data_IF_827783113982
#
_entry.id   IF_827783113982
#
_cell.length_a   1.000
_cell.length_b   1.000
_cell.length_c   1.000
_cell.angle_alpha   90.00
_cell.angle_beta   90.00
_cell.angle_gamma   90.00
#
_symmetry.space_group_name_H-M   'P 1'
#
loop_
_entity.id
_entity.type
_entity.pdbx_description
1 polymer ?
#
# COMPACT_ATOMS: atom_id res chain seq x y z
N UNK A 1 -8.83 8.59 24.35
CA UNK A 1 -8.43 8.22 25.36
C UNK A 1 -7.25 9.30 25.52
N UNK A 2 -6.61 9.43 26.81
CA UNK A 2 -5.77 10.19 27.32
C UNK A 2 -4.48 8.78 27.01
N UNK A 3 -3.68 9.19 25.83
CA UNK A 3 -2.32 8.52 26.02
C UNK A 3 -1.45 8.77 26.93
N UNK A 4 -0.77 7.45 27.92
CA UNK A 4 -0.01 7.17 28.81
C UNK A 4 1.27 6.03 28.59
N UNK A 5 2.14 6.65 29.05
CA UNK A 5 3.67 5.48 28.94
C UNK A 5 3.24 4.15 28.64
N UNK A 6 2.76 3.78 29.85
CA UNK A 6 2.46 2.08 30.00
C UNK A 6 0.87 1.67 28.89
N UNK A 7 0.77 2.76 27.88
CA UNK A 7 -0.40 2.32 26.29
C UNK A 7 0.92 2.45 25.03
N UNK A 8 1.85 3.52 25.62
CA UNK A 8 2.89 3.25 24.62
C UNK A 8 3.76 1.56 24.25
N UNK A 9 3.21 0.99 25.09
CA UNK A 9 3.91 -0.38 25.11
C UNK A 9 3.32 -1.54 24.71
N UNK A 10 2.35 -1.22 24.33
CA UNK A 10 1.22 -2.26 23.36
C UNK A 10 0.85 -1.93 22.08
N UNK A 11 1.90 -3.27 21.39
CA UNK A 11 1.34 -2.84 19.82
C UNK A 11 0.43 -1.91 19.46
N UNK A 12 0.33 -0.91 18.90
CA UNK A 12 -0.65 -0.10 17.94
C UNK A 12 -0.88 -0.38 16.89
N UNK A 13 -1.88 0.00 16.43
CA UNK A 13 -2.29 -0.61 14.59
C UNK A 13 -3.26 0.28 14.12
N UNK A 14 -3.28 1.20 13.00
CA UNK A 14 -4.16 2.10 12.11
C UNK A 14 -5.21 0.89 11.38
N UNK A 15 -6.21 1.20 11.36
CA UNK A 15 -7.39 0.67 10.78
C UNK A 15 -7.70 1.74 9.26
N UNK A 16 -7.27 0.98 8.28
CA UNK A 16 -7.60 1.57 7.03
C UNK A 16 -7.92 0.90 5.83
N UNK A 17 -8.98 1.93 4.89
CA UNK A 17 -9.47 1.22 3.77
C UNK A 17 -8.66 1.55 2.27
N UNK A 18 -8.49 -0.20 1.85
CA UNK A 18 -7.93 0.11 0.31
C UNK A 18 -9.69 -0.41 -0.47
N UNK A 19 -9.93 0.44 -1.71
CA UNK A 19 -10.52 -0.28 -2.34
C UNK A 19 -10.68 0.15 -3.81
N UNK A 20 -10.96 -0.88 -5.04
CA UNK A 20 -10.98 -1.21 -5.97
C UNK A 20 -12.61 -0.97 -6.37
N UNK A 21 -12.34 -0.10 -7.79
CA UNK A 21 -14.03 -0.10 -8.15
C UNK A 21 -13.58 -0.16 -9.70
N UNK A 22 -14.42 -1.50 -10.47
CA UNK A 22 -14.62 -1.57 -12.27
C UNK A 22 -15.63 -1.15 -12.41
N UNK A 23 -15.19 -0.02 -13.83
CA UNK A 23 -16.35 0.62 -14.38
C UNK A 23 -16.15 0.58 -15.97
N UNK A 24 -16.66 -0.43 -16.08
CA UNK A 24 -16.89 -1.22 -17.90
C UNK A 24 -15.21 -1.66 -18.00
N UNK A 25 -14.47 -1.34 -18.38
CA UNK A 25 -13.70 -1.34 -18.93
C UNK A 25 -12.11 -0.55 -18.25
N UNK A 26 -12.74 0.32 -17.15
CA UNK A 26 -11.80 1.06 -16.41
C UNK A 26 -11.79 0.81 -15.19
N UNK A 27 -10.71 0.70 -14.81
CA UNK A 27 -10.25 0.42 -13.26
C UNK A 27 -9.86 1.02 -12.73
N UNK A 28 -9.83 1.13 -11.20
CA UNK A 28 -10.06 2.24 -10.22
C UNK A 28 -9.72 1.93 -9.18
N UNK A 29 -7.79 2.08 -8.65
CA UNK A 29 -7.47 1.63 -7.51
C UNK A 29 -7.48 3.13 -6.47
N UNK A 30 -8.45 3.00 -5.31
CA UNK A 30 -8.45 3.84 -4.01
C UNK A 30 -7.42 3.22 -3.04
N UNK A 31 -6.70 4.59 -2.82
CA UNK A 31 -5.23 3.85 -1.82
C UNK A 31 -5.30 5.15 -0.69
N UNK A 32 -5.61 4.86 0.24
CA UNK A 32 -5.38 5.61 1.60
C UNK A 32 -4.18 6.48 1.75
N UNK A 33 -3.59 6.84 0.71
CA UNK A 33 -1.91 7.70 1.35
C UNK A 33 -1.56 8.10 0.10
N UNK A 34 -0.08 8.36 0.54
CA UNK A 34 0.30 9.27 -0.51
C UNK A 34 1.73 7.66 -1.18
N UNK A 35 1.49 7.58 -2.29
CA UNK A 35 2.30 6.87 -2.90
C UNK A 35 3.69 7.07 -3.12
N UNK A 36 5.07 6.54 -2.97
CA UNK A 36 5.94 6.38 -4.28
C UNK A 36 5.75 6.00 -5.36
N UNK A 37 5.94 7.06 -6.67
CA UNK A 37 6.03 6.48 -8.09
C UNK A 37 6.36 5.28 -8.49
N UNK A 38 7.33 4.66 -7.57
CA UNK A 38 7.80 3.23 -8.08
C UNK A 38 6.66 1.85 -7.71
N UNK A 39 6.34 1.90 -6.52
CA UNK A 39 4.73 1.58 -6.29
C UNK A 39 3.69 1.51 -7.62
N UNK A 40 3.97 2.45 -8.47
CA UNK A 40 2.80 2.58 -9.30
C UNK A 40 3.16 2.19 -10.62
N UNK A 41 4.78 2.59 -10.94
CA UNK A 41 4.79 2.11 -12.68
C UNK A 41 6.23 1.08 -12.27
N UNK A 42 6.62 0.73 -10.92
CA UNK A 42 7.79 -0.11 -10.51
C UNK A 42 9.16 0.06 -11.88
N UNK A 43 9.50 1.19 -11.57
CA UNK A 43 11.30 2.19 -11.62
C UNK A 43 11.61 2.50 -10.31
N UNK A 44 11.85 0.80 -9.86
CA UNK A 44 12.59 1.04 -8.16
C UNK A 44 14.28 1.54 -8.77
N UNK A 45 14.51 1.83 -7.59
CA UNK A 45 15.91 2.34 -7.55
C UNK A 45 16.75 1.33 -8.03
N UNK A 46 17.69 1.25 -8.57
CA UNK A 46 18.70 0.02 -9.05
C UNK A 46 19.94 1.16 -9.68
N UNK A 47 20.98 0.28 -8.98
CA UNK A 47 20.89 -0.77 -7.74
C UNK A 47 20.53 -0.78 -6.70
N UNK A 48 19.99 -1.21 -5.63
CA UNK A 48 19.36 -0.63 -4.74
C UNK A 48 20.39 -0.17 -3.57
N UNK A 49 20.06 1.26 -3.07
CA UNK A 49 21.27 1.72 -2.11
C UNK A 49 21.38 1.11 -1.21
N UNK A 50 22.85 0.39 -0.84
CA UNK A 50 23.31 -0.34 0.12
C UNK A 50 23.33 0.34 1.45
N UNK A 51 23.12 1.74 2.05
CA UNK A 51 22.77 2.15 3.00
C UNK A 51 21.27 2.53 3.43
N UNK A 52 20.53 1.74 2.58
CA UNK A 52 18.86 1.65 2.99
C UNK A 52 18.18 0.69 4.03
N UNK A 53 17.44 1.05 4.61
CA UNK A 53 17.35 -0.27 6.15
C UNK A 53 17.12 -1.71 5.63
N UNK A 54 16.69 -2.21 4.37
CA UNK A 54 16.00 -3.35 3.72
C UNK A 54 16.29 -3.28 2.64
N UNK A 55 17.25 -2.93 1.81
CA UNK A 55 18.22 -3.25 0.60
C UNK A 55 18.04 -4.53 -0.40
N UNK A 56 17.69 -5.49 0.54
CA UNK A 56 17.22 -6.83 -0.02
C UNK A 56 16.01 -6.96 -0.05
N UNK A 57 14.75 -6.14 0.22
CA UNK A 57 13.83 -6.22 0.20
C UNK A 57 13.18 -6.94 -0.96
N UNK A 58 12.27 -7.91 -0.96
CA UNK A 58 11.47 -8.06 -2.35
C UNK A 58 10.79 -7.15 -2.55
N UNK A 59 10.49 -6.77 -4.06
CA UNK A 59 9.82 -5.20 -4.53
C UNK A 59 8.34 -5.52 -4.61
N UNK A 60 8.07 -4.46 -4.28
CA UNK A 60 5.99 -4.65 -4.30
C UNK A 60 6.08 -4.94 -5.25
N UNK A 61 4.29 -5.90 -5.49
CA UNK A 61 3.83 -5.97 -6.92
C UNK A 61 3.89 -4.14 -7.11
N UNK A 62 3.38 -3.56 -8.41
CA UNK A 62 2.98 -1.91 -8.68
C UNK A 62 1.49 -2.04 -9.06
N UNK A 63 0.91 -1.10 -8.69
CA UNK A 63 -0.77 -0.52 -9.37
C UNK A 63 -0.73 -1.33 -10.53
N UNK A 64 0.06 -0.95 -11.47
CA UNK A 64 0.07 -1.36 -13.24
C UNK A 64 -0.10 -2.60 -13.00
N UNK A 65 0.32 -3.56 -12.60
CA UNK A 65 1.21 -4.99 -12.21
C UNK A 65 -0.28 -5.80 -12.08
N UNK A 66 -0.88 -4.91 -10.83
CA UNK A 66 -1.92 -5.50 -10.26
C UNK A 66 -3.56 -5.23 -10.73
N UNK A 67 -3.56 -3.71 -11.55
CA UNK A 67 -5.12 -3.50 -12.15
C UNK A 67 -4.67 -4.49 -13.42
N UNK A 68 -6.23 -5.18 -13.44
CA UNK A 68 -6.39 -5.34 -15.04
C UNK A 68 -6.38 -4.34 -15.94
N UNK A 69 -6.04 -5.07 -17.07
CA UNK A 69 -6.21 -4.10 -18.78
C UNK A 69 -5.12 -3.20 -18.72
N UNK A 70 -5.29 -1.59 -19.72
CA UNK A 70 -4.29 -0.65 -19.67
C UNK A 70 -5.40 0.31 -19.65
N UNK A 71 -6.42 0.35 -19.40
CA UNK A 71 -7.33 1.52 -18.99
C UNK A 71 -7.72 1.62 -17.22
N UNK A 72 -6.91 2.16 -16.64
CA UNK A 72 -6.52 2.81 -14.94
C UNK A 72 -6.75 3.56 -14.75
N UNK A 73 -7.31 4.14 -13.33
CA UNK A 73 -6.95 5.74 -12.91
C UNK A 73 -6.39 5.22 -11.31
N UNK A 74 -5.84 5.58 -11.38
CA UNK A 74 -5.21 5.55 -9.05
C UNK A 74 -6.00 7.53 -8.52
N UNK A 75 -6.67 7.26 -7.29
CA UNK A 75 -6.56 7.88 -6.59
C UNK A 75 -5.74 7.68 -5.70
N UNK A 76 -4.76 8.59 -5.34
CA UNK A 76 -4.65 8.34 -3.94
C UNK A 76 -4.91 9.36 -2.45
N UNK A 77 -4.85 9.17 -1.13
CA UNK A 77 -5.49 9.95 -0.67
C UNK A 77 -7.29 9.77 -0.38
N UNK A 78 -7.64 8.28 -0.40
CA UNK A 78 -8.73 7.92 -0.88
C UNK A 78 -9.23 7.35 -0.02
N UNK A 79 -10.40 7.85 0.44
CA UNK A 79 -11.27 7.05 1.60
C UNK A 79 -10.17 8.01 2.78
N UNK A 80 -9.36 7.52 3.40
CA UNK A 80 -8.81 7.61 4.19
C UNK A 80 -6.81 8.70 4.31
N UNK A 81 -6.08 8.40 5.11
CA UNK A 81 -5.03 9.26 4.88
C UNK A 81 -4.02 8.25 5.82
N UNK A 82 -2.77 7.61 5.96
CA UNK A 82 -1.72 7.42 6.78
C UNK A 82 -0.74 7.51 6.11
N UNK A 83 -0.05 8.84 5.21
CA UNK A 83 1.00 9.02 5.60
C UNK A 83 1.65 8.41 4.29
N UNK A 84 2.63 8.62 3.64
CA UNK A 84 3.52 8.36 2.62
C UNK A 84 3.51 6.31 2.64
N UNK A 85 3.98 6.04 1.56
CA UNK A 85 3.80 5.07 1.21
C UNK A 85 5.18 4.41 0.47
N UNK A 86 5.90 3.75 0.80
CA UNK A 86 7.46 3.94 0.33
C UNK A 86 7.72 2.59 0.18
N UNK A 87 8.53 1.92 -0.57
CA UNK A 87 8.79 0.72 -1.25
C UNK A 87 9.56 0.54 -0.10
N UNK A 88 9.80 -0.62 0.91
CA UNK A 88 10.25 -1.23 1.93
C UNK A 88 11.92 -1.42 2.02
N UNK A 89 12.07 -1.41 0.05
CA UNK A 89 13.79 -1.78 -0.53
C UNK A 89 14.24 -0.41 0.00
N UNK A 90 13.63 0.97 0.10
CA UNK A 90 14.02 2.40 -0.16
C UNK A 90 13.73 3.21 0.90
N UNK A 91 13.04 1.91 1.89
CA UNK A 91 12.61 2.49 3.68
C UNK A 91 14.21 2.99 4.26
N UNK A 92 14.91 4.24 4.28
CA UNK A 92 15.61 4.73 4.74
C UNK A 92 15.25 5.59 6.35
N UNK A 93 15.49 4.88 7.36
CA UNK A 93 15.20 5.40 8.83
C UNK A 93 16.14 5.68 10.09
N UNK A 94 17.16 4.88 9.84
CA UNK A 94 18.30 4.75 10.58
C UNK A 94 19.64 5.00 10.02
N UNK A 95 20.97 5.17 10.58
CA UNK A 95 22.13 5.60 9.93
C UNK A 95 22.82 4.22 9.98
N UNK A 96 23.75 4.33 9.14
CA UNK A 96 24.07 5.37 8.25
C UNK A 96 22.75 5.50 6.66
N UNK A 97 23.05 6.56 6.51
CA UNK A 97 21.53 6.71 6.14
C UNK A 97 22.02 6.71 4.28
N UNK A 98 21.13 6.50 3.54
CA UNK A 98 21.01 6.43 1.76
C UNK A 98 21.17 7.60 1.26
N UNK A 99 22.05 7.59 0.34
CA UNK A 99 22.47 8.65 -0.69
C UNK A 99 23.63 9.44 0.51
N UNK A 100 23.97 9.48 1.08
CA UNK A 100 25.39 10.08 2.24
C UNK A 100 24.52 10.74 2.76
N UNK A 101 23.08 10.70 3.22
CA UNK A 101 22.55 11.77 3.90
C UNK A 101 23.29 11.71 5.89
N UNK A 102 22.72 12.67 6.23
CA UNK A 102 22.82 12.85 7.68
C UNK A 102 21.62 12.51 8.84
N UNK A 103 20.17 12.59 8.13
CA UNK A 103 19.17 12.05 8.70
C UNK A 103 18.12 11.58 7.39
N UNK A 104 17.21 10.48 7.98
CA UNK A 104 16.32 9.84 7.43
C UNK A 104 15.56 11.01 6.55
N UNK A 105 14.86 10.19 5.13
CA UNK A 105 13.71 11.21 4.92
C UNK A 105 12.66 11.51 5.09
N UNK A 106 11.96 12.19 4.47
CA UNK A 106 10.95 12.78 4.34
C UNK A 106 9.69 11.78 5.01
N UNK A 107 9.32 11.01 3.84
CA UNK A 107 8.53 9.75 3.94
C UNK A 107 8.60 9.24 4.98
N UNK A 108 9.27 8.72 5.62
CA UNK A 108 9.81 7.69 6.61
C UNK A 108 9.62 8.26 8.27
N UNK A 109 9.31 9.75 8.11
CA UNK A 109 8.57 10.62 9.28
C UNK A 109 7.23 10.84 9.00
N UNK A 110 6.67 10.74 8.30
CA UNK A 110 5.49 10.71 7.52
C UNK A 110 4.66 9.03 7.27
N UNK A 111 5.27 8.08 7.88
CA UNK A 111 4.54 6.77 7.22
C UNK A 111 4.43 5.90 8.69
N UNK A 112 3.35 5.08 8.50
CA UNK A 112 3.36 4.39 9.56
C UNK A 112 4.16 3.50 9.91
N UNK A 113 4.77 3.08 9.07
CA UNK A 113 5.96 1.89 9.02
C UNK A 113 6.51 1.59 7.60
N UNK A 114 7.59 0.41 7.90
CA UNK A 114 7.85 0.23 6.24
C UNK A 114 7.14 -0.65 5.66
N UNK A 115 6.01 -1.56 6.47
CA UNK A 115 5.35 -2.76 6.29
C UNK A 115 4.20 -2.55 5.11
N UNK A 116 4.16 -0.87 5.71
CA UNK A 116 2.70 -0.07 4.97
C UNK A 116 2.47 -0.63 3.72
N UNK A 117 3.65 -0.24 2.72
CA UNK A 117 3.61 -0.61 1.02
C UNK A 117 3.51 -2.13 0.67
N UNK A 118 4.32 -3.01 1.71
CA UNK A 118 3.67 -4.32 1.11
C UNK A 118 2.40 -5.34 1.63
N UNK A 119 1.76 -4.03 2.35
CA UNK A 119 0.53 -4.60 3.30
C UNK A 119 -0.48 -4.00 2.67
N UNK A 120 -0.86 -2.68 1.98
CA UNK A 120 -1.57 -2.01 0.96
C UNK A 120 -1.25 -2.56 -0.48
N UNK A 121 0.03 -3.11 -1.08
CA UNK A 121 -0.47 -3.62 -2.24
C UNK A 121 -0.59 -4.97 -2.38
N UNK A 122 -0.84 -5.92 -1.49
CA UNK A 122 -1.72 -7.02 -0.71
C UNK A 122 -2.58 -7.04 -0.72
N UNK A 123 -3.78 -5.63 -0.45
CA UNK A 123 -4.63 -6.00 -0.07
C UNK A 123 -5.11 -4.77 -1.08
N UNK A 124 -4.53 -4.48 -1.91
CA UNK A 124 -5.26 -4.06 -3.41
C UNK A 124 -5.61 -5.29 -4.12
N UNK A 125 -4.44 -6.07 -4.24
CA UNK A 125 -4.45 -7.46 -5.46
C UNK A 125 -5.64 -8.32 -4.97
N UNK A 126 -5.72 -7.94 -3.51
CA UNK A 126 -7.32 -8.89 -2.90
C UNK A 126 -8.80 -8.35 -3.38
N UNK A 127 -8.71 -6.88 -3.27
CA UNK A 127 -10.25 -6.77 -4.04
C UNK A 127 -10.01 -6.77 -5.34
N UNK A 128 -9.17 -6.77 -5.90
CA UNK A 128 -9.28 -6.64 -7.55
C UNK A 128 -9.72 -8.18 -8.12
N UNK A 129 -8.94 -9.20 -6.82
CA UNK A 129 -9.18 -10.83 -7.03
C UNK A 129 -10.69 -10.89 -6.63
N UNK A 130 -11.50 -10.55 -5.57
CA UNK A 130 -12.59 -10.39 -5.41
C UNK A 130 -13.82 -9.90 -6.35
N UNK A 131 -13.19 -8.85 -7.10
CA UNK A 131 -14.12 -8.29 -8.50
C UNK A 131 -14.13 -9.66 -9.52
N UNK A 132 -13.06 -10.17 -9.72
CA UNK A 132 -12.85 -10.94 -10.80
C UNK A 132 -13.36 -12.53 -10.47
N UNK A 133 -13.18 -12.79 -9.59
CA UNK A 133 -13.92 -14.05 -8.79
C UNK A 133 -15.78 -13.60 -8.96
N UNK A 134 -15.83 -14.81 -9.74
CA UNK A 134 -17.63 -14.81 -9.69
C UNK A 134 -18.38 -15.48 -8.41
N UNK A 135 -18.64 -14.39 -8.07
CA UNK A 135 -19.60 -14.49 -6.59
C UNK A 135 -20.60 -15.56 -7.06
N UNK A 136 -20.36 -16.85 -5.86
CA UNK A 136 -21.41 -17.89 -5.99
C UNK A 136 -22.45 -17.39 -5.92
N UNK A 137 -23.49 -18.10 -6.78
CA UNK A 137 -24.69 -17.87 -6.98
C UNK A 137 -25.18 -17.53 -5.92
N UNK A 138 -26.25 -16.53 -5.16
CA UNK A 138 -27.01 -16.67 -3.86
C UNK A 138 -28.16 -17.76 -3.98
N UNK A 139 -28.35 -18.45 -2.90
CA UNK A 139 -29.30 -19.60 -2.85
C UNK A 139 -30.88 -19.08 -3.04
N UNK A 140 -30.71 -19.54 -4.10
CA UNK A 140 -32.21 -19.00 -4.70
C UNK A 140 -33.22 -19.35 -3.68
N UNK A 141 -33.56 -18.23 -2.53
CA UNK A 141 -34.95 -18.46 -2.02
C UNK A 141 -36.02 -18.50 -2.40
N UNK A 142 -36.54 -19.26 -2.14
CA UNK A 142 -37.97 -19.88 -3.30
C UNK A 142 -38.49 -18.77 -2.36
N UNK A 143 -39.57 -17.91 -3.20
CA UNK A 143 -40.50 -16.72 -2.76
C UNK A 143 -41.68 -18.00 -1.66
N UNK A 144 -41.97 -17.37 -0.25
CA UNK A 144 -43.08 -18.19 0.59
C UNK A 144 -44.39 -18.25 -0.30
N UNK A 145 -45.11 -19.28 -0.12
CA UNK A 145 -46.09 -19.72 -0.92
C UNK A 145 -47.49 -18.97 -0.23
#
# INVERSE_FOLDING_TARGET
EIVTEETLEKPTAVETEVAYLRLGEVHVASIPGELYPELIYGKFQEPAEPDADFPDAPLEPTVESILPGKRWLLFGLANDEIGYIIPRRQWDSMPPFAYGRQNSQYGEINSCSPEVAPIIMQALKLRVTDVTTPKPAAPNVAAPK
#
